data_IF_114178387038
#
_entry.id   IF_114178387038
#
_cell.length_a   1.000
_cell.length_b   1.000
_cell.length_c   1.000
_cell.angle_alpha   90.00
_cell.angle_beta   90.00
_cell.angle_gamma   90.00
#
_symmetry.space_group_name_H-M   'P 1'
#
loop_
_entity.id
_entity.type
_entity.pdbx_description
1 polymer ?
#
# COMPACT_ATOMS: atom_id res chain seq x y z
N UNK A 1 13.41 2.38 -11.67
CA UNK A 1 11.84 2.20 -11.20
C UNK A 1 11.07 3.66 -11.06
N UNK A 2 11.20 4.04 -10.01
CA UNK A 2 10.75 5.36 -9.17
C UNK A 2 11.01 6.51 -11.24
N UNK A 3 11.98 6.86 -11.53
CA UNK A 3 12.41 8.01 -12.42
C UNK A 3 11.31 7.56 -13.61
N UNK A 4 11.37 6.35 -14.10
CA UNK A 4 10.20 5.63 -14.94
C UNK A 4 8.44 6.06 -14.50
N UNK A 5 8.47 5.63 -13.71
CA UNK A 5 6.81 5.95 -12.24
C UNK A 5 6.54 7.66 -12.77
N UNK A 6 7.37 8.35 -12.44
CA UNK A 6 7.01 9.77 -12.46
C UNK A 6 7.23 10.28 -13.75
N UNK A 7 7.64 9.63 -14.86
CA UNK A 7 7.97 10.04 -16.42
C UNK A 7 6.00 9.32 -16.71
N UNK A 8 5.97 8.17 -16.31
CA UNK A 8 4.04 7.76 -16.65
C UNK A 8 3.05 8.76 -15.89
N UNK A 9 3.36 9.34 -14.60
CA UNK A 9 2.75 10.51 -13.88
C UNK A 9 2.82 11.33 -14.76
N UNK A 10 3.99 12.05 -15.34
CA UNK A 10 3.73 12.78 -15.90
C UNK A 10 3.09 12.92 -17.34
N UNK A 11 3.07 11.68 -17.69
CA UNK A 11 2.53 11.54 -19.32
C UNK A 11 1.53 11.69 -19.32
N UNK A 12 0.80 10.82 -18.37
CA UNK A 12 -0.51 10.40 -18.16
C UNK A 12 -1.37 11.70 -17.60
N UNK A 13 -0.98 12.28 -16.29
CA UNK A 13 -1.62 13.35 -15.16
C UNK A 13 -1.62 12.39 -14.05
N UNK A 14 -2.03 13.38 -13.15
CA UNK A 14 -2.37 12.73 -11.66
C UNK A 14 -4.07 12.58 -11.55
N UNK A 15 -4.04 11.14 -10.99
CA UNK A 15 -6.04 11.10 -10.74
C UNK A 15 -6.61 12.07 -10.38
N UNK A 16 -7.38 12.79 -10.61
CA UNK A 16 -8.24 13.11 -9.51
C UNK A 16 -9.10 12.39 -8.64
N UNK A 17 -9.55 13.01 -7.54
CA UNK A 17 -10.44 12.30 -6.42
C UNK A 17 -11.78 11.88 -7.15
N UNK A 18 -12.31 10.89 -6.88
CA UNK A 18 -13.72 10.24 -7.77
C UNK A 18 -14.92 10.99 -7.40
N UNK A 19 -14.79 12.20 -6.82
CA UNK A 19 -16.15 12.96 -5.82
C UNK A 19 -15.84 14.40 -6.33
N UNK A 20 -17.37 14.72 -6.17
CA UNK A 20 -17.77 16.09 -6.23
C UNK A 20 -17.98 16.41 -7.73
N UNK A 21 -18.94 17.55 -8.36
CA UNK A 21 -18.92 17.92 -9.59
C UNK A 21 -18.01 18.01 -10.58
N UNK A 22 -16.93 18.46 -10.37
CA UNK A 22 -16.02 18.48 -11.23
C UNK A 22 -15.41 17.42 -11.73
N UNK A 23 -15.28 16.20 -11.16
CA UNK A 23 -14.87 14.92 -11.40
C UNK A 23 -15.51 14.28 -12.90
N UNK A 24 -14.39 14.60 -13.72
CA UNK A 24 -14.21 13.70 -14.63
C UNK A 24 -13.56 13.12 -15.40
N UNK A 25 -14.67 11.59 -15.86
CA UNK A 25 -13.27 10.63 -16.06
C UNK A 25 -12.30 11.20 -17.28
N UNK A 26 -11.10 10.35 -16.78
CA UNK A 26 -9.63 10.47 -17.07
C UNK A 26 -10.18 9.67 -18.33
N UNK A 27 -9.82 10.84 -19.92
CA UNK A 27 -9.52 9.76 -21.09
C UNK A 27 -7.96 9.75 -21.16
N UNK A 28 -7.87 9.06 -21.63
CA UNK A 28 -6.18 8.35 -22.26
C UNK A 28 -5.81 8.72 -23.19
N UNK A 29 -5.06 9.97 -23.38
CA UNK A 29 -4.90 10.20 -24.67
C UNK A 29 -3.90 9.63 -25.86
N UNK A 30 -4.22 9.25 -26.98
CA UNK A 30 -2.82 8.86 -27.77
C UNK A 30 -1.99 9.08 -27.88
N UNK A 31 -1.62 10.43 -27.71
CA UNK A 31 -0.32 11.52 -28.23
C UNK A 31 0.02 11.95 -26.67
N UNK A 32 1.40 12.06 -26.65
CA UNK A 32 2.26 12.90 -25.31
C UNK A 32 1.02 14.63 -25.46
N UNK A 33 0.13 14.64 -24.72
CA UNK A 33 0.03 15.94 -24.50
C UNK A 33 -0.06 16.49 -23.47
N UNK A 34 0.59 17.47 -22.95
CA UNK A 34 0.84 18.38 -21.68
C UNK A 34 -0.30 18.34 -21.18
N UNK A 35 -0.55 17.93 -20.13
CA UNK A 35 -2.66 18.25 -19.42
C UNK A 35 -2.64 19.36 -19.09
N UNK A 36 -3.31 20.21 -19.59
CA UNK A 36 -4.16 21.15 -19.34
C UNK A 36 -5.34 20.76 -18.21
N UNK A 37 -4.95 21.43 -16.87
CA UNK A 37 -6.11 21.25 -16.21
C UNK A 37 -6.82 23.20 -15.93
N UNK A 38 -7.81 22.94 -16.45
CA UNK A 38 -9.16 24.21 -16.69
C UNK A 38 -9.21 24.55 -14.74
N UNK A 39 -8.63 25.46 -14.18
CA UNK A 39 -8.52 25.43 -12.83
C UNK A 39 -7.60 24.76 -12.01
N UNK A 40 -6.53 24.01 -12.31
CA UNK A 40 -5.41 23.65 -12.22
C UNK A 40 -4.51 24.77 -11.27
N UNK A 41 -3.92 24.38 -9.75
CA UNK A 41 -2.89 25.49 -9.10
C UNK A 41 -1.72 24.39 -9.79
N UNK A 42 -0.57 25.64 -9.37
CA UNK A 42 0.45 24.93 -10.51
C UNK A 42 1.46 24.52 -9.16
N UNK A 43 2.15 23.45 -9.80
CA UNK A 43 2.64 22.38 -8.48
C UNK A 43 3.40 23.08 -7.47
N UNK A 44 4.59 24.10 -8.08
CA UNK A 44 5.24 25.46 -7.34
C UNK A 44 4.68 26.57 -7.05
N UNK A 45 4.30 27.38 -6.56
CA UNK A 45 5.06 26.84 -5.08
C UNK A 45 3.69 25.91 -4.15
N UNK A 46 2.73 25.95 -4.82
CA UNK A 46 1.55 25.80 -3.87
C UNK A 46 1.49 24.35 -3.09
N UNK A 47 1.49 23.28 -3.92
CA UNK A 47 1.54 21.95 -3.84
C UNK A 47 2.51 21.61 -3.16
N UNK A 48 3.83 22.03 -3.65
CA UNK A 48 5.15 21.93 -2.99
C UNK A 48 5.13 22.41 -1.69
N UNK A 49 4.37 23.67 -1.05
CA UNK A 49 4.39 23.88 0.26
C UNK A 49 3.78 22.97 0.79
N UNK A 50 2.68 22.34 0.61
CA UNK A 50 1.43 21.55 1.34
C UNK A 50 2.70 20.12 1.46
N UNK A 51 2.84 19.41 0.23
CA UNK A 51 3.93 18.16 0.62
C UNK A 51 4.96 18.37 1.52
N UNK A 52 5.78 20.00 1.48
CA UNK A 52 6.72 19.75 2.40
C UNK A 52 6.19 19.73 3.86
N UNK A 53 4.86 20.16 4.19
CA UNK A 53 4.21 20.34 5.46
C UNK A 53 4.18 18.70 5.86
N UNK A 54 3.27 18.36 4.79
CA UNK A 54 2.79 16.75 5.38
C UNK A 54 3.68 15.66 5.61
N UNK A 55 5.18 16.14 4.70
CA UNK A 55 6.44 15.63 5.04
C UNK A 55 7.13 15.85 6.29
N UNK A 56 7.37 16.89 6.74
CA UNK A 56 7.48 17.71 8.04
C UNK A 56 6.64 16.66 9.07
N UNK A 57 5.41 16.87 9.35
CA UNK A 57 4.52 15.91 9.66
C UNK A 57 5.10 14.59 10.53
N UNK A 58 4.99 14.10 8.88
CA UNK A 58 5.42 12.29 8.91
C UNK A 58 6.95 12.22 9.85
N UNK A 59 7.73 13.04 9.20
CA UNK A 59 8.85 13.09 9.76
C UNK A 59 9.10 13.72 10.97
N UNK A 60 8.18 14.44 12.08
CA UNK A 60 8.21 14.64 13.32
C UNK A 60 7.12 13.16 14.05
N UNK A 61 6.15 12.51 13.15
CA UNK A 61 5.68 10.97 13.82
C UNK A 61 6.68 10.24 13.51
N UNK A 62 7.60 10.21 12.49
CA UNK A 62 8.82 8.88 12.71
C UNK A 62 9.64 9.24 14.01
N UNK A 63 10.12 10.19 13.57
CA UNK A 63 11.63 10.97 15.04
C UNK A 63 10.37 11.01 15.87
N UNK A 64 9.60 10.83 16.60
CA UNK A 64 8.53 10.38 17.74
C UNK A 64 8.69 8.61 18.18
N UNK A 65 8.66 8.28 17.56
CA UNK A 65 8.89 6.74 17.72
C UNK A 65 10.09 6.36 17.70
N UNK A 66 11.42 7.25 17.16
CA UNK A 66 12.87 6.47 17.34
C UNK A 66 13.12 7.29 18.28
N UNK A 67 12.92 8.17 18.86
CA UNK A 67 13.38 8.95 20.15
C UNK A 67 12.23 8.79 21.75
N UNK A 68 11.07 8.13 21.45
CA UNK A 68 10.57 8.28 22.57
C UNK A 68 9.97 6.52 22.75
N UNK A 69 10.14 6.04 21.49
CA UNK A 69 9.32 4.32 21.66
C UNK A 69 10.11 3.43 20.56
N UNK A 70 11.37 3.12 20.68
CA UNK A 70 12.52 2.70 19.90
C UNK A 70 11.83 0.97 19.70
N UNK A 71 12.12 0.63 20.63
CA UNK A 71 11.45 -1.14 20.43
C UNK A 71 10.57 -1.60 20.09
N UNK A 72 9.59 -0.47 20.01
CA UNK A 72 8.01 -1.32 19.32
C UNK A 72 7.98 -1.63 18.36
N UNK A 73 8.76 -1.48 17.14
CA UNK A 73 8.60 -2.28 15.93
C UNK A 73 10.17 -3.59 16.37
N UNK A 74 10.81 -3.59 17.32
CA UNK A 74 12.06 -4.46 17.11
C UNK A 74 11.59 -5.61 17.84
N UNK A 75 11.84 -6.63 17.75
CA UNK A 75 11.39 -7.68 18.14
C UNK A 75 12.82 -8.29 19.57
N UNK A 76 12.66 -8.42 20.57
CA UNK A 76 14.12 -8.29 21.38
C UNK A 76 14.94 -9.33 21.34
N UNK A 77 14.65 -10.86 20.16
CA UNK A 77 15.69 -11.34 19.87
C UNK A 77 16.52 -10.76 18.74
N UNK A 78 15.89 -9.63 18.00
CA UNK A 78 17.13 -9.30 17.15
C UNK A 78 17.99 -8.41 17.90
N UNK A 79 17.80 -8.06 18.73
CA UNK A 79 19.37 -7.69 19.50
C UNK A 79 19.95 -8.11 20.40
N UNK A 80 19.77 -9.32 19.98
CA UNK A 80 21.32 -10.82 20.63
C UNK A 80 21.71 -11.25 19.67
N UNK A 81 22.94 -11.39 19.36
CA UNK A 81 23.71 -12.04 18.51
C UNK A 81 23.18 -12.87 17.67
N UNK A 82 23.76 -13.16 16.22
CA UNK A 82 23.17 -14.23 16.04
C UNK A 82 23.41 -15.66 16.16
N UNK A 83 23.38 -16.87 16.60
CA UNK A 83 23.24 -18.16 17.00
C UNK A 83 23.29 -19.12 15.87
N UNK A 84 24.24 -20.02 15.18
CA UNK A 84 23.55 -20.89 13.86
C UNK A 84 22.85 -22.06 14.55
N UNK A 85 23.17 -22.18 15.80
CA UNK A 85 22.72 -23.26 16.45
C UNK A 85 21.34 -23.52 17.78
N UNK A 86 20.94 -21.90 17.73
CA UNK A 86 19.67 -21.54 19.22
C UNK A 86 18.70 -20.66 17.92
N UNK A 87 17.63 -21.33 17.86
CA UNK A 87 16.83 -20.91 17.28
C UNK A 87 15.61 -20.27 18.77
N UNK A 88 14.98 -19.30 18.42
CA UNK A 88 14.52 -18.08 19.97
C UNK A 88 12.95 -18.75 19.74
N UNK A 89 12.57 -18.90 21.03
CA UNK A 89 11.54 -20.25 21.29
C UNK A 89 10.42 -19.10 20.56
N UNK A 90 9.86 -18.05 20.03
CA UNK A 90 8.69 -16.52 19.63
C UNK A 90 9.79 -15.96 18.70
N UNK A 91 10.21 -17.23 17.55
CA UNK A 91 10.44 -16.23 15.99
C UNK A 91 9.37 -15.83 15.74
N UNK A 92 9.00 -14.67 14.91
CA UNK A 92 8.31 -13.73 14.04
C UNK A 92 9.17 -13.05 13.23
N UNK A 93 8.65 -12.58 12.29
CA UNK A 93 8.89 -11.81 11.20
C UNK A 93 8.20 -10.21 11.35
N UNK A 94 9.17 -9.32 10.71
CA UNK A 94 8.66 -7.76 11.56
C UNK A 94 7.11 -8.28 11.04
N UNK A 95 6.45 -7.31 11.38
CA UNK A 95 5.11 -6.93 11.52
C UNK A 95 4.18 -6.89 10.02
N UNK A 96 4.80 -6.13 9.60
CA UNK A 96 4.96 -5.66 7.60
C UNK A 96 4.32 -7.06 7.01
N UNK A 97 5.15 -8.34 7.66
CA UNK A 97 5.36 -9.87 7.01
C UNK A 97 4.27 -10.65 7.56
N UNK A 98 3.67 -10.17 8.82
CA UNK A 98 2.55 -11.46 9.42
C UNK A 98 1.45 -11.72 8.93
N UNK A 99 0.94 -10.98 7.97
CA UNK A 99 -0.26 -11.44 7.14
C UNK A 99 0.54 -13.37 6.21
N UNK A 100 1.69 -12.59 5.53
CA UNK A 100 2.45 -13.59 4.86
C UNK A 100 2.88 -14.74 5.93
N UNK A 101 3.70 -14.63 6.85
CA UNK A 101 3.96 -15.69 8.16
C UNK A 101 2.46 -16.81 7.98
N UNK A 102 1.69 -15.75 8.42
CA UNK A 102 0.24 -17.00 9.41
C UNK A 102 0.05 -17.45 7.96
N UNK A 103 -0.41 -17.12 6.84
CA UNK A 103 -0.59 -18.00 5.77
C UNK A 103 0.06 -19.05 5.20
N UNK A 104 1.51 -19.21 5.46
CA UNK A 104 2.20 -20.29 5.50
C UNK A 104 2.00 -21.17 6.66
N UNK A 105 1.46 -20.78 7.72
CA UNK A 105 0.79 -21.58 8.90
C UNK A 105 -0.62 -22.26 8.49
N UNK A 106 -1.41 -21.27 8.06
CA UNK A 106 -2.59 -21.59 7.92
C UNK A 106 -2.52 -23.03 7.05
N UNK A 107 -1.86 -22.95 5.96
CA UNK A 107 -2.14 -24.34 4.36
C UNK A 107 -1.18 -25.48 4.86
N UNK A 108 -1.62 -26.20 4.34
CA UNK A 108 -0.37 -27.84 5.07
C UNK A 108 0.62 -28.19 4.54
N UNK A 109 1.03 -27.23 3.34
CA UNK A 109 1.93 -26.83 2.39
C UNK A 109 2.56 -25.87 2.31
N UNK A 110 3.50 -25.44 2.32
CA UNK A 110 4.50 -24.11 1.99
C UNK A 110 4.28 -23.81 0.60
N UNK A 111 4.26 -24.78 0.05
CA UNK A 111 4.57 -24.39 -1.36
C UNK A 111 3.01 -23.98 -1.97
N UNK A 112 1.36 -24.29 -1.48
CA UNK A 112 0.61 -23.86 -1.61
C UNK A 112 0.32 -21.96 -1.01
N UNK A 113 0.83 -22.11 0.21
CA UNK A 113 1.08 -20.86 1.16
C UNK A 113 1.87 -19.89 0.09
N UNK A 114 2.64 -20.19 -0.16
CA UNK A 114 3.83 -19.24 -0.99
C UNK A 114 3.12 -18.82 -2.62
N UNK A 115 1.88 -20.21 -2.67
CA UNK A 115 1.33 -20.05 -4.20
C UNK A 115 0.42 -18.58 -3.75
N UNK A 116 -0.16 -18.72 -2.69
CA UNK A 116 -1.26 -18.03 -2.68
C UNK A 116 -0.64 -16.39 -2.21
N UNK A 117 0.34 -16.15 -1.76
CA UNK A 117 0.95 -14.91 -1.59
C UNK A 117 1.27 -14.18 -2.89
N UNK A 118 1.94 -14.50 -3.59
CA UNK A 118 2.17 -14.88 -5.14
C UNK A 118 1.16 -14.66 -6.07
N UNK A 119 -0.43 -15.62 -5.91
CA UNK A 119 -1.28 -15.14 -6.72
C UNK A 119 -2.50 -13.80 -6.30
N UNK A 120 -2.22 -13.69 -4.57
CA UNK A 120 -2.45 -12.16 -4.36
C UNK A 120 -1.74 -10.93 -4.97
N UNK A 121 -0.39 -10.87 -4.79
CA UNK A 121 0.26 -9.96 -5.76
C UNK A 121 0.02 -10.15 -7.11
N UNK A 122 0.39 -11.20 -7.73
CA UNK A 122 -0.62 -11.39 -9.22
C UNK A 122 -2.12 -10.50 -9.39
N UNK A 123 -3.00 -11.04 -8.58
CA UNK A 123 -3.74 -10.49 -8.76
C UNK A 123 -4.18 -8.78 -8.65
N UNK A 124 -3.41 -8.30 -7.23
CA UNK A 124 -3.30 -6.76 -7.14
C UNK A 124 -2.59 -6.29 -8.47
N UNK A 125 -1.69 -6.60 -9.18
CA UNK A 125 -1.02 -6.33 -10.35
C UNK A 125 -1.97 -6.21 -11.48
N UNK A 126 -3.09 -7.08 -11.79
CA UNK A 126 -3.61 -7.74 -12.63
C UNK A 126 -5.03 -6.93 -12.97
N UNK A 127 -5.11 -6.40 -11.80
CA UNK A 127 -6.28 -5.30 -11.36
C UNK A 127 -7.00 -4.20 -12.30
N UNK A 128 -6.06 -3.73 -12.93
CA UNK A 128 -6.69 -2.51 -14.08
C UNK A 128 -7.04 -3.42 -14.94
N UNK A 129 -6.59 -4.46 -15.05
CA UNK A 129 -6.93 -5.37 -16.55
C UNK A 129 -8.56 -6.33 -16.22
N UNK A 130 -8.79 -6.55 -14.76
CA UNK A 130 -9.60 -7.38 -14.26
C UNK A 130 -11.10 -5.98 -14.08
N UNK A 131 -10.44 -5.12 -13.65
CA UNK A 131 -11.70 -3.82 -13.09
C UNK A 131 -11.71 -3.38 -14.81
N UNK A 132 -12.85 -3.52 -15.72
CA UNK A 132 -13.34 -2.74 -16.73
C UNK A 132 -14.57 -2.27 -16.50
N UNK A 133 -14.82 -1.59 -15.21
CA UNK A 133 -15.61 -0.77 -15.12
C UNK A 133 -15.30 0.89 -15.12
N UNK A 134 -16.58 1.14 -16.08
CA UNK A 134 -16.35 2.69 -16.38
C UNK A 134 -16.32 3.26 -15.42
N UNK A 135 -17.25 3.05 -14.03
CA UNK A 135 -17.48 4.53 -13.29
C UNK A 135 -16.22 3.80 -12.56
N UNK A 136 -15.80 4.99 -11.56
CA UNK A 136 -14.33 4.80 -10.61
C UNK A 136 -15.22 5.44 -9.15
N UNK A 137 -16.39 6.19 -9.24
CA UNK A 137 -16.85 6.77 -7.49
C UNK A 137 -17.26 5.59 -6.95
N UNK A 138 -16.00 5.63 -5.73
CA UNK A 138 -16.60 4.13 -4.50
C UNK A 138 -18.44 4.25 -4.53
N UNK A 139 -18.86 5.24 -4.05
CA UNK A 139 -20.33 4.96 -3.96
C UNK A 139 -21.67 4.45 -4.82
N UNK A 140 -21.02 4.06 -6.15
CA UNK A 140 -21.42 3.59 -7.12
C UNK A 140 -21.19 2.60 -7.44
N UNK A 141 -20.39 1.91 -6.85
CA UNK A 141 -19.70 0.43 -6.72
C UNK A 141 -19.60 -0.05 -5.15
N UNK A 142 -20.54 -0.22 -4.66
CA UNK A 142 -21.24 -1.27 -3.71
C UNK A 142 -20.77 -2.58 -3.14
N UNK A 143 -20.83 -3.19 -4.53
CA UNK A 143 -20.21 -4.56 -4.56
C UNK A 143 -18.54 -4.18 -4.27
N UNK A 144 -17.91 -3.52 -5.35
CA UNK A 144 -16.43 -3.46 -5.70
C UNK A 144 -15.93 -3.29 -3.97
N UNK A 145 -16.49 -2.16 -3.44
CA UNK A 145 -15.62 -1.52 -2.24
C UNK A 145 -16.52 -2.39 -0.97
N UNK A 146 -17.26 -3.19 -0.89
CA UNK A 146 -17.53 -4.16 -0.11
C UNK A 146 -16.67 -4.97 -0.22
N UNK A 147 -16.68 -5.95 -1.15
CA UNK A 147 -15.25 -6.62 -1.65
C UNK A 147 -13.71 -6.30 -0.98
N UNK A 148 -13.65 -5.05 -1.31
CA UNK A 148 -12.19 -4.28 -0.78
C UNK A 148 -11.81 -3.52 0.42
N UNK A 149 -12.85 -3.18 1.17
CA UNK A 149 -13.20 -3.41 2.54
C UNK A 149 -13.03 -4.88 3.32
N UNK A 150 -13.82 -6.14 2.76
CA UNK A 150 -13.72 -7.13 3.59
C UNK A 150 -12.13 -7.71 3.19
N UNK A 151 -11.62 -7.59 2.05
CA UNK A 151 -10.42 -7.98 1.99
C UNK A 151 -9.42 -7.12 2.64
N UNK A 152 -9.33 -6.28 2.93
CA UNK A 152 -8.40 -5.33 3.97
C UNK A 152 -9.09 -5.69 5.64
N UNK A 153 -9.93 -5.93 5.87
CA UNK A 153 -10.29 -6.51 7.31
C UNK A 153 -9.78 -7.79 7.46
N UNK A 154 -9.83 -8.43 6.46
CA UNK A 154 -9.45 -9.84 6.47
C UNK A 154 -7.64 -9.85 6.49
N UNK A 155 -7.21 -9.10 6.00
CA UNK A 155 -5.84 -9.16 5.52
C UNK A 155 -5.01 -8.47 7.31
N UNK A 156 -5.53 -7.41 7.44
CA UNK A 156 -6.07 -7.03 8.83
C UNK A 156 -5.87 -8.11 9.77
N UNK A 157 -7.24 -9.25 9.93
CA UNK A 157 -7.20 -10.04 10.67
C UNK A 157 -6.03 -11.49 10.98
N UNK A 158 -5.53 -11.77 9.48
CA UNK A 158 -4.29 -12.46 9.34
C UNK A 158 -3.29 -11.89 10.00
N UNK A 159 -2.93 -10.66 9.77
CA UNK A 159 -1.93 -10.43 10.34
C UNK A 159 -1.85 -10.53 11.44
N UNK A 160 -3.07 -9.88 12.66
CA UNK A 160 -2.80 -9.50 14.09
C UNK A 160 -3.20 -11.08 14.28
N UNK A 161 -3.80 -12.64 13.58
CA UNK A 161 -3.86 -13.74 14.09
C UNK A 161 -2.27 -14.39 13.83
N UNK A 162 -1.38 -14.02 13.15
CA UNK A 162 -0.33 -14.36 12.75
C UNK A 162 0.76 -13.54 13.72
N UNK A 163 0.24 -12.71 14.40
CA UNK A 163 1.16 -12.08 15.79
C UNK A 163 0.78 -12.63 17.14
N UNK A 164 -0.49 -13.43 17.47
CA UNK A 164 -0.66 -14.01 18.40
C UNK A 164 -0.58 -15.36 18.45
N UNK A 165 -0.58 -16.11 17.29
CA UNK A 165 -0.25 -17.89 16.60
C UNK A 165 1.14 -18.24 17.09
#
# INVERSE_FOLDING_TARGET
LVGFHLFCVRRIGISTPPFGDTYRLAETPLSFAHEHHPGGIPFFPNYMAKEVAVICFALAAMLSVVFFVPQIFIPPAALEAADPFLTPEHIKPEWYFLWAYQTLKIFPSEIIGLGIQGGFMTFLALLPFIDRGPERRPAKRPLFVTCYVLGLVLFVAISVWGHYS
#
